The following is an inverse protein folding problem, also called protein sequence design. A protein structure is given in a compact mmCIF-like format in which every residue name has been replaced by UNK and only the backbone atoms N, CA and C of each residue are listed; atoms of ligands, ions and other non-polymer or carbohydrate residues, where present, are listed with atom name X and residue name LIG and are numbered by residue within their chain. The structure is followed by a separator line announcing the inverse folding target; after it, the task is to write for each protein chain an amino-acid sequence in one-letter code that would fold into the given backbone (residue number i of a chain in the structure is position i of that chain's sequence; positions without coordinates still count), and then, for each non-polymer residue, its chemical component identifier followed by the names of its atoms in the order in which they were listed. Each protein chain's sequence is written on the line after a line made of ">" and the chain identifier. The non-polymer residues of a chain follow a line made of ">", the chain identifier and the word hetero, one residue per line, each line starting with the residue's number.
data_IF_664533829749
#
_entry.id   IF_664533829749
#
_cell.length_a   1.000
_cell.length_b   1.000
_cell.length_c   1.000
_cell.angle_alpha   90.00
_cell.angle_beta   90.00
_cell.angle_gamma   90.00
#
_symmetry.space_group_name_H-M   'P 1'
#
loop_
_entity.id
_entity.type
_entity.pdbx_description
1 polymer ?
#
# COMPACT_ATOMS: atom_id res chain seq x y z
N UNK A 1 -29.21 16.58 21.82
CA UNK A 1 -28.31 16.39 20.56
C UNK A 1 -26.74 16.93 20.45
N UNK A 2 -26.18 16.28 21.59
CA UNK A 2 -25.07 16.36 21.82
C UNK A 2 -24.15 15.62 21.94
N UNK A 3 -24.17 14.64 21.44
CA UNK A 3 -23.36 13.00 21.50
C UNK A 3 -22.24 12.71 20.57
N UNK A 4 -22.74 13.21 18.86
CA UNK A 4 -21.67 13.40 17.88
C UNK A 4 -20.71 14.02 17.54
N UNK A 5 -20.86 15.19 18.10
CA UNK A 5 -19.49 16.32 18.44
C UNK A 5 -17.98 15.49 19.11
N UNK A 6 -18.18 14.98 20.70
CA UNK A 6 -17.15 15.03 21.45
C UNK A 6 -17.00 13.18 20.65
N UNK A 7 -16.87 12.60 19.65
CA UNK A 7 -16.83 11.52 19.15
C UNK A 7 -15.84 11.64 17.86
N UNK A 8 -16.25 12.89 17.38
CA UNK A 8 -14.83 12.97 16.12
C UNK A 8 -13.67 13.63 16.99
N UNK A 9 -14.03 14.55 17.94
CA UNK A 9 -12.86 15.22 18.16
C UNK A 9 -11.86 14.73 18.63
N UNK A 10 -12.10 13.26 19.74
CA UNK A 10 -11.55 12.41 20.52
C UNK A 10 -10.62 11.15 19.13
N UNK A 11 -11.39 11.77 18.05
CA UNK A 11 -10.99 10.81 16.58
C UNK A 11 -9.69 10.75 16.10
N UNK A 12 -10.36 12.30 16.03
CA UNK A 12 -8.67 13.30 15.39
C UNK A 12 -7.59 13.04 16.19
N UNK A 13 -7.88 13.16 17.87
CA UNK A 13 -6.55 12.89 18.01
C UNK A 13 -6.06 11.48 18.21
N UNK A 14 -6.43 10.65 17.73
CA UNK A 14 -5.94 9.07 17.94
C UNK A 14 -5.71 8.59 16.61
N UNK A 15 -5.04 9.49 15.46
CA UNK A 15 -4.77 8.73 14.22
C UNK A 15 -2.93 9.13 14.49
N UNK A 16 -2.57 8.13 15.62
CA UNK A 16 -1.24 7.46 16.20
C UNK A 16 -0.76 7.58 14.78
N UNK A 17 0.36 7.89 13.73
CA UNK A 17 0.86 7.28 12.80
C UNK A 17 0.82 5.79 13.12
N UNK A 18 0.57 4.75 11.99
CA UNK A 18 0.84 3.53 12.23
C UNK A 18 1.79 3.01 12.92
N UNK A 19 2.10 2.39 13.98
CA UNK A 19 3.39 1.55 14.62
C UNK A 19 4.01 1.09 13.26
N UNK A 20 4.93 1.19 12.68
CA UNK A 20 6.24 0.67 11.50
C UNK A 20 5.52 -0.71 11.16
N UNK A 21 5.14 -0.29 9.55
CA UNK A 21 4.33 -1.70 9.21
C UNK A 21 5.27 -2.62 9.24
N UNK A 22 5.10 -3.83 9.60
CA UNK A 22 5.75 -5.43 9.92
C UNK A 22 6.77 -5.44 8.58
N UNK A 23 7.79 -5.62 8.98
CA UNK A 23 9.16 -5.39 7.94
C UNK A 23 8.47 -5.97 6.63
N UNK A 24 8.97 -5.04 5.49
CA UNK A 24 8.38 -4.69 3.79
C UNK A 24 8.93 -6.18 3.73
N UNK A 25 8.04 -7.19 2.62
CA UNK A 25 8.92 -8.69 2.79
C UNK A 25 10.18 -8.62 1.99
N UNK A 26 11.17 -9.43 2.10
CA UNK A 26 12.07 -9.55 1.70
C UNK A 26 12.26 -9.79 0.14
N UNK A 27 12.82 -8.59 -0.51
CA UNK A 27 12.07 -8.52 -2.36
C UNK A 27 13.38 -9.45 -2.66
N UNK A 28 12.91 -10.63 -3.66
CA UNK A 28 13.49 -11.38 -4.20
C UNK A 28 15.04 -10.71 -5.02
N UNK A 29 15.88 -11.76 -4.66
CA UNK A 29 16.96 -11.15 -5.37
C UNK A 29 17.72 -10.37 -6.69
N UNK A 30 16.95 -10.90 -7.73
CA UNK A 30 17.07 -10.56 -8.81
C UNK A 30 16.30 -8.66 -8.98
N UNK A 31 15.63 -8.80 -8.31
CA UNK A 31 14.21 -7.32 -8.21
C UNK A 31 15.56 -6.27 -7.34
N UNK A 32 15.79 -6.81 -5.90
CA UNK A 32 16.80 -5.93 -4.97
C UNK A 32 18.24 -5.61 -5.98
N UNK A 33 18.87 -6.95 -6.73
CA UNK A 33 20.04 -6.08 -7.74
C UNK A 33 19.71 -5.07 -8.78
N UNK A 34 18.39 -5.14 -9.25
CA UNK A 34 18.15 -4.07 -10.22
C UNK A 34 17.59 -2.83 -9.50
N UNK A 35 17.22 -2.74 -8.30
CA UNK A 35 17.01 -1.78 -7.55
C UNK A 35 18.20 -0.75 -7.02
N UNK A 36 19.35 -1.60 -6.93
CA UNK A 36 20.24 -1.19 -6.55
C UNK A 36 21.19 -0.59 -7.87
N UNK A 37 20.64 -0.84 -8.91
CA UNK A 37 21.16 -0.48 -9.80
C UNK A 37 21.04 1.22 -9.77
N UNK A 38 19.76 1.93 -9.66
CA UNK A 38 18.67 2.95 -9.53
C UNK A 38 19.85 4.09 -8.61
N UNK A 39 19.23 5.61 -9.04
CA UNK A 39 20.26 6.38 -8.14
C UNK A 39 18.95 6.18 -7.00
N UNK A 40 19.76 6.96 -5.98
CA UNK A 40 19.41 7.24 -4.55
C UNK A 40 17.82 7.69 -4.37
N UNK A 41 17.67 8.48 -5.10
CA UNK A 41 16.41 9.72 -5.03
C UNK A 41 15.11 8.78 -5.86
N UNK A 42 15.59 7.57 -6.68
CA UNK A 42 14.57 7.15 -7.23
C UNK A 42 14.33 5.48 -6.41
N UNK A 43 15.08 5.15 -6.01
CA UNK A 43 15.33 3.34 -5.60
C UNK A 43 14.58 3.82 -4.38
N UNK A 44 14.01 4.33 -3.36
CA UNK A 44 13.47 4.36 -2.31
C UNK A 44 11.76 3.65 -2.70
N UNK A 45 11.28 5.34 -3.74
CA UNK A 45 10.22 5.27 -4.25
C UNK A 45 9.89 3.38 -5.19
N UNK A 46 10.62 3.55 -5.72
CA UNK A 46 10.79 2.18 -6.80
C UNK A 46 10.43 0.71 -5.66
N UNK A 47 11.19 1.03 -4.69
CA UNK A 47 11.52 -0.35 -3.27
C UNK A 47 9.55 -0.54 -3.09
N UNK A 48 9.02 0.62 -2.94
CA UNK A 48 7.63 1.02 -2.53
C UNK A 48 7.21 -0.13 -3.54
N UNK A 49 7.25 0.20 -4.77
CA UNK A 49 6.59 0.08 -5.81
C UNK A 49 6.58 -1.35 -6.74
N UNK A 50 7.92 -1.79 -6.39
CA UNK A 50 8.47 -3.54 -6.41
C UNK A 50 7.52 -4.03 -5.25
N UNK A 51 7.20 -4.33 -3.85
CA UNK A 51 7.01 -4.75 -3.03
C UNK A 51 5.63 -4.86 -3.27
N UNK A 52 5.08 -3.62 -3.42
CA UNK A 52 3.42 -3.68 -3.86
C UNK A 52 3.22 -4.46 -4.97
N UNK A 53 3.83 -4.63 -6.63
CA UNK A 53 3.43 -5.26 -7.55
C UNK A 53 4.05 -6.81 -7.38
N UNK A 54 5.23 -7.25 -6.28
CA UNK A 54 5.07 -8.66 -6.09
C UNK A 54 4.24 -8.96 -4.99
N UNK A 55 3.33 -8.43 -4.64
CA UNK A 55 2.28 -9.02 -3.76
C UNK A 55 1.42 -8.68 -4.89
N UNK A 56 0.74 -8.33 -5.73
CA UNK A 56 -0.14 -7.73 -6.37
C UNK A 56 -0.02 -8.77 -7.42
N UNK A 57 1.47 -9.57 -8.24
CA UNK A 57 1.45 -10.47 -9.39
C UNK A 57 3.09 -11.13 -8.88
N UNK A 58 3.58 -11.20 -9.03
CA UNK A 58 4.73 -11.88 -8.89
C UNK A 58 6.21 -11.03 -9.11
N UNK A 59 6.96 -11.50 -9.28
CA UNK A 59 8.46 -11.03 -9.12
C UNK A 59 9.33 -10.32 -10.69
N UNK A 60 8.56 -11.30 -11.47
CA UNK A 60 8.63 -11.20 -12.68
C UNK A 60 7.92 -9.41 -12.96
N UNK A 61 7.11 -9.19 -12.75
CA UNK A 61 6.33 -8.63 -12.94
C UNK A 61 6.16 -6.86 -12.22
N UNK A 62 7.40 -7.20 -10.76
CA UNK A 62 8.29 -6.44 -10.18
C UNK A 62 8.98 -5.70 -10.86
N UNK A 63 10.24 -6.92 -11.59
CA UNK A 63 11.12 -6.86 -12.29
C UNK A 63 10.90 -5.61 -13.82
N UNK A 64 9.78 -6.05 -14.14
CA UNK A 64 9.15 -5.68 -15.96
C UNK A 64 9.40 -3.95 -15.13
N UNK A 65 8.85 -3.95 -14.25
CA UNK A 65 8.57 -2.66 -13.78
C UNK A 65 10.22 -1.65 -12.91
N UNK A 66 10.56 -2.34 -12.48
CA UNK A 66 12.22 -1.82 -12.49
C UNK A 66 12.77 -1.28 -13.30
N UNK A 67 12.95 -2.34 -14.22
CA UNK A 67 13.51 -2.13 -15.77
C UNK A 67 12.68 -1.03 -16.57
N UNK A 68 11.34 -0.44 -16.47
CA UNK A 68 10.91 0.40 -17.23
C UNK A 68 11.47 1.81 -16.45
N UNK A 69 11.42 1.66 -14.88
CA UNK A 69 11.88 2.99 -14.19
C UNK A 69 13.29 3.30 -14.42
N UNK A 70 14.21 2.08 -14.71
CA UNK A 70 15.51 2.79 -15.13
C UNK A 70 16.12 3.34 -16.08
N UNK A 71 15.15 2.62 -17.03
CA UNK A 71 15.15 2.91 -18.46
C UNK A 71 14.76 5.04 -18.55
N UNK A 72 13.41 5.31 -17.72
CA UNK A 72 13.23 6.82 -17.63
C UNK A 72 14.53 7.66 -16.37
N UNK A 73 15.09 6.96 -15.65
CA UNK A 73 16.14 7.44 -14.97
C UNK A 73 17.23 7.90 -15.69
N UNK A 74 17.79 6.92 -17.00
CA UNK A 74 18.92 7.18 -17.78
C UNK A 74 18.36 8.59 -18.64
N UNK A 75 17.40 8.63 -18.79
CA UNK A 75 17.27 10.36 -19.70
C UNK A 75 16.76 11.21 -18.73
N UNK A 76 15.41 11.06 -17.83
CA UNK A 76 15.34 12.18 -16.71
C UNK A 76 15.13 11.38 -15.51
N UNK A 77 15.91 11.66 -14.72
CA UNK A 77 15.97 11.46 -13.35
C UNK A 77 15.03 12.28 -12.05
N UNK A 78 14.18 13.60 -12.75
CA UNK A 78 13.44 13.70 -11.95
C UNK A 78 12.04 13.63 -12.23
N UNK A 79 11.80 12.97 -13.74
CA UNK A 79 10.53 12.53 -14.07
C UNK A 79 10.43 10.86 -13.61
N UNK A 80 11.48 10.31 -13.52
CA UNK A 80 11.97 8.88 -12.92
C UNK A 80 10.90 8.53 -11.26
N UNK A 81 11.32 9.52 -10.71
CA UNK A 81 10.24 9.47 -9.22
C UNK A 81 8.75 9.20 -9.14
N UNK A 82 8.60 10.52 -10.08
CA UNK A 82 6.57 10.64 -10.49
C UNK A 82 6.84 9.51 -11.45
N UNK A 83 7.41 8.96 -12.53
CA UNK A 83 6.91 7.70 -12.90
C UNK A 83 7.13 6.02 -12.02
N UNK A 84 8.35 6.49 -11.65
CA UNK A 84 7.91 5.43 -10.49
C UNK A 84 6.94 4.91 -9.54
N UNK A 85 6.26 5.89 -8.69
CA UNK A 85 5.15 6.35 -8.09
C UNK A 85 3.59 5.99 -9.11
N UNK A 86 3.93 6.50 -10.30
CA UNK A 86 2.29 6.54 -10.91
C UNK A 86 2.64 4.41 -11.88
N UNK A 87 3.70 4.56 -12.18
CA UNK A 87 3.63 3.18 -13.01
C UNK A 87 3.03 2.22 -11.95
N UNK A 88 3.61 2.21 -10.82
CA UNK A 88 3.37 0.96 -9.81
C UNK A 88 1.85 1.17 -9.74
N UNK A 89 1.40 2.25 -9.59
CA UNK A 89 -0.30 2.49 -8.78
C UNK A 89 -0.81 1.41 -10.02
N UNK A 90 -0.17 2.18 -12.04
CA UNK A 90 -0.83 2.01 -12.72
C UNK A 90 -0.81 0.24 -12.94
N UNK A 91 0.09 -0.51 -12.68
CA UNK A 91 0.57 -1.60 -12.91
C UNK A 91 -0.08 -2.56 -11.86
N UNK A 92 -0.70 -2.04 -10.74
CA UNK A 92 -1.18 -2.50 -9.64
C UNK A 92 -2.64 -1.88 -9.80
N UNK A 93 -2.89 -2.15 -10.97
CA UNK A 93 -4.33 -1.55 -10.76
C UNK A 93 -5.57 -2.86 -10.22
N UNK A 94 -6.28 -2.25 -9.33
CA UNK A 94 -7.46 -2.86 -7.96
C UNK A 94 -8.50 -2.87 -8.87
N UNK A 95 -8.92 -4.61 -9.22
CA UNK A 95 -10.37 -4.63 -9.49
C UNK A 95 -11.25 -4.90 -8.53
N UNK A 96 -11.97 -4.83 -8.26
CA UNK A 96 -13.44 -5.38 -7.13
C UNK A 96 -12.79 -5.98 -6.03
N UNK A 97 -12.49 -7.92 -7.19
CA UNK A 97 -11.86 -8.77 -6.21
C UNK A 97 -11.19 -8.71 -5.77
N UNK A 98 -9.99 -8.31 -6.21
CA UNK A 98 -8.66 -7.84 -5.22
C UNK A 98 -8.98 -7.01 -4.06
N UNK A 99 -9.41 -5.63 -3.98
CA UNK A 99 -10.04 -4.95 -3.31
C UNK A 99 -10.69 -5.83 -1.63
N UNK A 100 -11.86 -6.49 -2.74
CA UNK A 100 -13.03 -7.49 -1.73
C UNK A 100 -11.37 -8.18 -1.02
N UNK A 101 -10.57 -9.02 -1.59
CA UNK A 101 -9.81 -9.55 -1.03
C UNK A 101 -8.77 -8.41 -0.12
N UNK A 102 -8.15 -7.70 -0.11
CA UNK A 102 -7.69 -6.87 0.92
C UNK A 102 -8.66 -6.37 2.17
N UNK A 103 -9.71 -5.87 1.82
CA UNK A 103 -10.31 -5.81 2.92
C UNK A 103 -11.38 -6.89 3.75
N UNK A 104 -11.32 -8.03 3.33
CA UNK A 104 -11.53 -9.38 4.26
C UNK A 104 -10.04 -9.95 4.54
N UNK A 105 -9.14 -9.06 4.74
CA UNK A 105 -7.65 -9.61 5.49
C UNK A 105 -7.94 -9.68 6.80
N UNK A 106 -7.69 -10.60 7.72
CA UNK A 106 -7.87 -11.02 9.29
C UNK A 106 -7.04 -9.93 10.16
N UNK A 107 -6.05 -9.93 9.56
CA UNK A 107 -4.97 -8.79 10.13
C UNK A 107 -6.13 -7.46 10.27
N UNK A 108 -6.63 -7.01 8.91
CA UNK A 108 -7.04 -5.94 8.63
C UNK A 108 -8.76 -5.93 9.94
N UNK A 109 -9.48 -7.05 9.87
CA UNK A 109 -10.55 -6.65 10.58
C UNK A 109 -9.92 -7.53 12.44
N UNK A 110 -8.81 -7.61 12.70
CA UNK A 110 -8.06 -7.31 14.13
C UNK A 110 -7.80 -6.26 14.41
N UNK A 111 -7.66 -5.67 13.55
CA UNK A 111 -7.23 -4.10 13.52
C UNK A 111 -8.39 -3.28 13.75
N UNK A 112 -9.46 -3.24 13.52
CA UNK A 112 -10.59 -2.67 13.02
C UNK A 112 -11.27 -3.47 14.29
N UNK A 113 -11.25 -4.31 15.39
CA UNK A 113 -12.30 -4.52 16.39
C UNK A 113 -11.29 -3.63 17.48
N UNK A 114 -9.67 -3.53 17.44
CA UNK A 114 -9.26 -3.17 18.58
C UNK A 114 -9.34 -1.95 18.61
N UNK A 115 -9.61 -0.88 17.59
CA UNK A 115 -9.67 0.69 17.26
C UNK A 115 -11.20 0.71 17.61
N UNK A 116 -12.55 0.10 17.72
CA UNK A 116 -13.67 -0.20 18.13
C UNK A 116 -13.52 -0.28 19.73
N UNK A 117 -12.25 -0.72 20.38
CA UNK A 117 -12.16 -0.96 21.60
C UNK A 117 -13.42 -2.33 21.96
N UNK A 118 -13.68 -3.13 20.96
CA UNK A 118 -14.48 -4.46 21.43
C UNK A 118 -14.04 -5.29 21.56
N UNK A 119 -14.92 -5.76 22.92
CA UNK A 119 -14.46 -7.06 23.78
C UNK A 119 -14.27 -8.24 22.98
N UNK A 120 -13.88 -9.15 23.82
CA UNK A 120 -14.35 -11.26 23.55
C UNK A 120 -15.60 -11.21 23.32
N UNK A 121 -16.07 -12.15 22.20
CA UNK A 121 -17.76 -11.96 22.25
C UNK A 121 -18.43 -10.84 21.41
N UNK A 122 -17.79 -9.66 21.73
CA UNK A 122 -18.72 -8.66 20.48
C UNK A 122 -18.58 -8.93 19.26
N UNK A 123 -19.72 -8.44 18.69
CA UNK A 123 -20.05 -8.58 17.01
C UNK A 123 -19.97 -7.10 16.47
N UNK A 124 -19.06 -6.98 15.84
CA UNK A 124 -18.57 -5.89 15.03
C UNK A 124 -18.84 -6.07 13.54
N UNK A 125 -19.95 -5.23 13.26
CA UNK A 125 -20.37 -5.43 12.23
C UNK A 125 -19.33 -4.02 10.93
N UNK A 126 -18.61 -4.84 10.17
CA UNK A 126 -18.39 -3.91 9.17
C UNK A 126 -19.11 -3.51 7.99
N UNK A 127 -19.36 -2.37 7.53
CA UNK A 127 -19.95 -2.13 6.27
C UNK A 127 -18.95 -1.10 5.63
N UNK A 128 -18.73 -1.81 4.15
CA UNK A 128 -17.90 -1.07 2.71
C UNK A 128 -18.93 -0.55 1.73
N UNK A 129 -18.32 0.81 1.70
CA UNK A 129 -18.79 1.29 0.38
C UNK A 129 -17.88 1.22 -0.82
N UNK A 130 -18.24 0.82 -1.75
CA UNK A 130 -17.47 0.51 -3.04
C UNK A 130 -18.07 1.61 -4.18
N UNK A 131 -17.48 2.99 -4.45
CA UNK A 131 -17.48 3.58 -5.61
C UNK A 131 -17.03 2.71 -6.62
N UNK A 132 -18.13 2.33 -7.91
CA UNK A 132 -17.35 1.96 -8.74
C UNK A 132 -16.31 2.53 -9.46
N UNK A 133 -15.39 3.22 -9.97
CA UNK A 133 -14.67 3.69 -10.70
C UNK A 133 -15.15 3.98 -11.90
N UNK A 134 -15.94 4.80 -12.33
CA UNK A 134 -16.60 5.14 -13.67
C UNK A 134 -15.29 5.20 -14.58
#
# INVERSE_FOLDING_TARGET
>A
MRVIRSHFESAAARVARPASTPGAPALPEAVARRLGELPESVAGIARIGAARLIEYQDAAWAASYVDRVARIARRDLPAAAIVARQLALWMSYEDATRVASIKARRVRLARIRAEAAAAPGDVVRVREMFAPGI
#
